data_IF_772858953475
#
_entry.id   IF_772858953475
#
_cell.length_a   1.000
_cell.length_b   1.000
_cell.length_c   1.000
_cell.angle_alpha   90.00
_cell.angle_beta   90.00
_cell.angle_gamma   90.00
#
_symmetry.space_group_name_H-M   'P 1'
#
loop_
_entity.id
_entity.type
_entity.pdbx_description
1 polymer ?
#
# COMPACT_ATOMS: atom_id res chain seq x y z
N UNK A 1 18.81 2.22 -0.89
CA UNK A 1 17.60 2.87 -2.12
C UNK A 1 17.03 2.31 -2.67
N UNK A 2 16.02 2.79 -2.49
CA UNK A 2 14.83 1.87 -3.02
C UNK A 2 12.78 2.10 -2.73
N UNK A 3 12.73 2.66 -1.45
CA UNK A 3 11.85 2.77 -0.88
C UNK A 3 11.85 4.45 -0.54
N UNK A 4 10.79 4.92 -0.70
CA UNK A 4 10.25 6.26 -0.29
C UNK A 4 9.50 6.64 0.63
N UNK A 5 9.86 6.93 1.61
CA UNK A 5 9.46 7.57 2.50
C UNK A 5 7.92 8.29 2.58
N UNK A 6 6.76 8.13 2.93
CA UNK A 6 5.17 9.02 2.67
C UNK A 6 4.97 9.48 3.61
N UNK A 7 4.50 10.58 3.98
CA UNK A 7 4.30 11.14 5.49
C UNK A 7 2.59 10.38 5.57
N UNK A 8 2.41 10.03 6.27
CA UNK A 8 1.10 9.16 6.47
C UNK A 8 0.39 8.60 8.17
N UNK A 9 -0.83 8.78 8.21
CA UNK A 9 -1.67 8.32 9.29
C UNK A 9 -2.10 7.40 9.15
N UNK A 10 -2.35 6.22 9.90
CA UNK A 10 -2.65 4.77 9.62
C UNK A 10 -3.98 4.33 10.25
N UNK A 11 -4.90 4.26 10.26
CA UNK A 11 -5.77 3.71 11.16
C UNK A 11 -6.56 2.40 10.57
N UNK A 12 -6.39 1.55 11.75
CA UNK A 12 -7.09 0.51 11.28
C UNK A 12 -8.28 -0.05 12.31
N UNK A 13 -9.70 -0.43 11.15
CA UNK A 13 -10.85 -0.67 11.92
C UNK A 13 -10.69 -2.07 12.10
N UNK A 14 -11.42 -2.03 13.07
CA UNK A 14 -11.55 -4.03 13.54
C UNK A 14 -13.19 -3.82 14.11
N UNK A 15 -13.57 -5.31 14.05
CA UNK A 15 -15.30 -5.15 14.30
C UNK A 15 -15.17 -4.74 15.80
N UNK A 16 -15.95 -3.52 16.00
CA UNK A 16 -16.28 -2.88 16.97
C UNK A 16 -15.24 -2.10 17.40
N UNK A 17 -13.90 -1.38 16.85
CA UNK A 17 -13.36 -0.69 17.70
C UNK A 17 -12.13 -0.20 16.34
N UNK A 18 -11.86 1.15 16.83
CA UNK A 18 -11.21 1.75 15.30
C UNK A 18 -9.87 2.26 16.12
N UNK A 19 -8.32 1.59 15.60
CA UNK A 19 -6.67 1.92 16.45
C UNK A 19 -5.94 2.60 15.41
N UNK A 20 -5.54 3.45 16.04
CA UNK A 20 -4.14 4.16 15.27
C UNK A 20 -2.95 3.30 15.17
N UNK A 21 -2.72 3.29 13.93
CA UNK A 21 -1.55 2.54 13.92
C UNK A 21 -0.03 2.92 14.03
N UNK A 22 0.46 3.51 15.48
CA UNK A 22 1.06 4.40 15.87
C UNK A 22 2.58 3.22 16.76
N UNK A 23 3.72 3.04 16.10
CA UNK A 23 3.93 3.85 15.07
C UNK A 23 3.90 2.62 13.59
N UNK A 24 3.74 3.80 12.30
CA UNK A 24 3.37 3.15 11.29
C UNK A 24 4.06 3.86 9.93
N UNK A 25 4.95 3.15 9.27
CA UNK A 25 6.08 3.85 8.02
C UNK A 25 5.54 3.44 7.03
N UNK A 26 5.10 4.54 5.95
CA UNK A 26 4.48 3.75 4.92
C UNK A 26 5.55 4.42 3.79
N UNK A 27 5.83 3.67 2.98
CA UNK A 27 6.69 3.58 1.91
C UNK A 27 5.79 3.08 0.26
N UNK A 28 6.91 3.97 -0.97
CA UNK A 28 6.59 3.59 -2.01
C UNK A 28 7.60 2.80 -2.11
N UNK A 29 7.75 0.96 -2.46
CA UNK A 29 8.96 0.58 -2.86
C UNK A 29 8.86 0.11 -3.85
N UNK A 30 9.79 0.73 -4.87
CA UNK A 30 9.64 1.15 -6.52
C UNK A 30 10.96 -0.40 -7.19
N UNK A 31 9.79 -1.13 -7.83
CA UNK A 31 10.17 -1.98 -9.18
C UNK A 31 12.83 -2.16 -9.25
N UNK A 32 12.65 -2.98 -9.01
CA UNK A 32 13.90 -3.30 -9.44
C UNK A 32 14.88 -2.69 -8.19
N UNK A 33 14.57 -2.55 -6.93
CA UNK A 33 15.47 -2.31 -6.23
C UNK A 33 14.82 -2.75 -4.80
N UNK A 34 15.69 -3.65 -4.02
CA UNK A 34 15.67 -4.73 -3.33
C UNK A 34 14.99 -5.98 -3.52
N UNK A 35 15.16 -6.36 -4.44
CA UNK A 35 14.42 -7.80 -5.30
C UNK A 35 12.79 -7.03 -5.66
N UNK A 36 12.03 -6.26 -5.94
CA UNK A 36 11.06 -5.47 -5.62
C UNK A 36 10.56 -6.20 -7.38
N UNK A 37 9.85 -7.15 -7.65
CA UNK A 37 9.42 -7.50 -9.00
C UNK A 37 8.56 -6.37 -9.70
N UNK A 38 7.86 -5.74 -8.53
CA UNK A 38 6.24 -5.02 -9.26
C UNK A 38 6.42 -3.37 -8.21
N UNK A 39 6.40 -2.46 -8.88
CA UNK A 39 6.09 -1.30 -7.78
C UNK A 39 4.95 -1.75 -6.70
N UNK A 40 4.99 -1.00 -5.66
CA UNK A 40 4.08 -1.38 -4.37
C UNK A 40 4.07 -0.47 -2.99
N UNK A 41 3.11 -0.22 -2.54
CA UNK A 41 3.16 0.59 -1.58
C UNK A 41 3.38 -0.38 0.15
N UNK A 42 4.26 -0.06 0.83
CA UNK A 42 4.45 -0.55 2.14
C UNK A 42 3.60 -0.06 3.23
N UNK A 43 3.02 -0.77 4.29
CA UNK A 43 2.52 -0.51 5.44
C UNK A 43 3.59 -1.03 6.51
N UNK A 44 4.74 -0.43 6.83
CA UNK A 44 5.35 -1.36 8.15
C UNK A 44 4.60 -0.64 9.38
N UNK A 45 4.05 -1.72 10.16
CA UNK A 45 3.86 -1.84 11.66
C UNK A 45 3.22 -3.25 12.54
N UNK A 46 4.00 -3.52 13.07
CA UNK A 46 3.50 -4.78 13.79
C UNK A 46 2.31 -4.98 14.38
N UNK A 47 1.76 -4.09 14.66
CA UNK A 47 -0.56 -4.47 14.82
C UNK A 47 -0.53 -4.38 13.12
N UNK A 48 -0.20 -4.43 11.98
CA UNK A 48 -0.80 -4.83 10.43
C UNK A 48 -0.23 -6.21 10.28
N UNK A 49 0.47 -6.73 11.27
CA UNK A 49 1.01 -7.95 10.83
C UNK A 49 0.12 -8.86 11.15
N UNK A 50 0.23 -10.04 10.29
CA UNK A 50 -1.26 -11.25 10.55
C UNK A 50 -2.15 -10.80 10.29
N UNK A 51 -2.51 -9.19 9.35
CA UNK A 51 -4.13 -9.45 9.22
C UNK A 51 -4.26 -10.17 7.57
N UNK A 52 -3.71 -10.69 7.04
CA UNK A 52 -3.46 -11.86 6.07
C UNK A 52 -3.06 -13.58 6.05
N UNK A 53 -3.69 -14.05 6.05
CA UNK A 53 -3.63 -15.88 6.18
C UNK A 53 -1.82 -15.79 5.64
N UNK A 54 -1.01 -15.67 6.69
CA UNK A 54 0.65 -15.62 5.99
C UNK A 54 1.10 -14.89 4.57
N UNK A 55 1.76 -15.70 4.00
CA UNK A 55 2.67 -15.72 2.77
C UNK A 55 0.87 -15.41 1.38
N UNK A 56 0.40 -15.90 1.71
CA UNK A 56 -1.18 -15.88 0.95
C UNK A 56 -1.59 -14.70 0.44
N UNK A 57 -1.51 -13.41 1.25
CA UNK A 57 -2.20 -12.16 0.80
C UNK A 57 -3.34 -12.40 0.79
N UNK A 58 -3.84 -11.45 0.59
CA UNK A 58 -6.19 -11.75 0.31
C UNK A 58 -6.07 -10.10 -1.10
N UNK A 59 -7.10 -10.41 -1.78
CA UNK A 59 -7.08 -9.19 -2.89
C UNK A 59 -8.22 -8.53 -2.07
N UNK A 60 -7.86 -7.13 -1.96
CA UNK A 60 -8.90 -5.61 -1.68
C UNK A 60 -9.14 -4.95 -2.42
N UNK A 61 -10.06 -3.87 -1.67
CA UNK A 61 -11.02 -2.95 -2.73
C UNK A 61 -10.41 -1.53 -2.04
N UNK A 62 -9.59 -0.84 -2.65
CA UNK A 62 -8.83 0.83 -2.50
C UNK A 62 -9.76 1.08 -2.82
N UNK A 63 -10.36 2.19 -1.85
CA UNK A 63 -11.45 3.29 -2.09
C UNK A 63 -9.96 4.54 -1.74
N UNK A 64 -10.35 5.25 -3.29
CA UNK A 64 -9.56 6.68 -2.98
C UNK A 64 -10.55 8.24 -2.34
N UNK A 65 -9.80 8.71 -1.11
CA UNK A 65 -10.58 9.91 -0.69
C UNK A 65 -9.67 11.23 -1.66
N UNK A 66 -10.14 12.46 -0.84
CA UNK A 66 -8.93 13.40 -1.16
C UNK A 66 -7.47 13.65 -0.53
N UNK A 67 -7.76 13.17 0.59
CA UNK A 67 -6.46 13.04 1.73
C UNK A 67 -5.83 11.54 1.68
N UNK A 68 -6.12 10.44 0.81
CA UNK A 68 -6.17 9.70 1.49
C UNK A 68 -6.73 8.38 0.39
N UNK A 69 -6.22 7.02 0.66
CA UNK A 69 -7.46 5.84 0.20
C UNK A 69 -7.65 4.93 1.84
N UNK A 70 -8.70 4.26 1.39
CA UNK A 70 -9.36 3.22 2.29
C UNK A 70 -8.84 2.10 1.38
N UNK A 71 -8.18 1.07 2.40
CA UNK A 71 -8.31 -0.35 2.01
C UNK A 71 -9.18 -1.20 2.55
N UNK A 72 -10.09 -2.33 1.90
CA UNK A 72 -11.18 -2.92 2.26
C UNK A 72 -10.99 -4.52 2.27
N UNK A 73 -11.12 -5.88 2.91
CA UNK A 73 -11.07 -6.72 2.14
C UNK A 73 -12.38 -7.24 1.40
N UNK A 74 -11.94 -7.63 0.31
CA UNK A 74 -13.04 -8.31 -0.52
C UNK A 74 -13.89 -9.27 0.00
N UNK A 75 -13.47 -10.20 0.61
CA UNK A 75 -13.53 -11.51 1.29
C UNK A 75 -13.47 -11.93 2.38
N UNK A 76 -14.17 -12.16 4.29
CA UNK A 76 -13.59 -12.32 5.50
C UNK A 76 -13.56 -10.71 6.29
N UNK A 77 -13.60 -11.50 7.68
CA UNK A 77 -13.11 -10.42 8.76
C UNK A 77 -12.35 -10.06 9.21
N UNK A 78 -11.37 -10.04 8.41
CA UNK A 78 -9.78 -10.19 8.44
C UNK A 78 -9.50 -8.55 9.51
N UNK A 79 -10.21 -7.96 9.05
CA UNK A 79 -10.20 -6.32 9.39
C UNK A 79 -11.78 -5.50 8.61
N UNK A 80 -12.25 -4.64 9.46
CA UNK A 80 -13.19 -3.59 8.36
C UNK A 80 -12.45 -2.76 7.01
N UNK A 81 -11.74 -2.10 7.68
CA UNK A 81 -10.74 -0.90 6.73
C UNK A 81 -9.66 -0.89 7.20
N UNK A 82 -8.51 -0.29 6.14
CA UNK A 82 -7.43 0.68 7.37
C UNK A 82 -7.72 1.54 6.11
N UNK A 83 -7.51 2.90 6.62
CA UNK A 83 -7.76 4.08 6.42
C UNK A 83 -5.99 4.77 6.27
N UNK A 84 -5.59 5.15 4.93
CA UNK A 84 -4.55 5.77 5.30
C UNK A 84 -4.76 6.86 4.51
N UNK A 85 -4.50 7.81 5.82
CA UNK A 85 -4.25 9.33 5.08
C UNK A 85 -3.20 9.64 4.81
N UNK A 86 -2.49 10.35 3.74
CA UNK A 86 -1.30 10.09 3.08
C UNK A 86 -0.96 11.63 2.75
N UNK A 87 0.68 12.05 2.17
CA UNK A 87 1.20 13.28 1.33
C UNK A 87 1.67 12.84 -0.20
N UNK A 88 1.74 11.71 -0.02
CA UNK A 88 1.96 10.80 -1.45
C UNK A 88 0.87 11.38 -2.75
N UNK A 89 1.40 10.44 -3.84
CA UNK A 89 0.76 10.80 -5.27
C UNK A 89 -0.50 10.26 -5.15
N UNK A 90 -1.70 11.12 -5.72
CA UNK A 90 -3.13 10.50 -5.45
C UNK A 90 -2.95 9.10 -6.54
N UNK A 91 -3.15 8.13 -6.02
CA UNK A 91 -3.80 7.06 -6.85
C UNK A 91 -5.11 6.93 -6.86
N UNK A 92 -5.69 7.12 -6.57
CA UNK A 92 -7.25 6.99 -7.41
C UNK A 92 -7.71 8.66 -7.05
N UNK A 93 -8.62 9.18 -7.64
CA UNK A 93 -9.15 9.95 -7.61
C UNK A 93 -10.43 9.29 -6.36
N UNK A 94 -10.68 10.70 -5.62
CA UNK A 94 -12.18 10.59 -4.80
C UNK A 94 -13.27 9.83 -5.35
N UNK A 95 -13.76 8.71 -4.41
CA UNK A 95 -14.70 8.42 -5.00
C UNK A 95 -14.74 7.10 -6.09
N UNK A 96 -13.04 6.87 -6.74
CA UNK A 96 -12.58 5.82 -7.53
C UNK A 96 -12.59 4.28 -6.73
N UNK A 97 -12.55 3.38 -7.30
CA UNK A 97 -12.57 2.30 -6.50
C UNK A 97 -11.59 1.37 -7.53
N UNK A 98 -10.52 0.58 -6.78
CA UNK A 98 -9.61 -0.59 -7.52
C UNK A 98 -9.37 -1.35 -6.71
N UNK A 99 -9.74 -2.84 -7.25
CA UNK A 99 -9.05 -4.18 -6.64
C UNK A 99 -7.10 -3.67 -6.65
N UNK A 100 -6.64 -4.21 -5.68
CA UNK A 100 -5.42 -4.48 -5.33
C UNK A 100 -5.11 -5.74 -4.45
N UNK A 101 -3.84 -6.19 -4.14
CA UNK A 101 -3.63 -7.69 -3.75
C UNK A 101 -2.85 -6.66 -2.43
N UNK A 102 -2.92 -7.12 -1.26
CA UNK A 102 -2.54 -6.89 0.22
C UNK A 102 -2.00 -8.34 0.39
N UNK A 103 -0.60 -8.14 0.69
CA UNK A 103 0.09 -9.52 1.21
C UNK A 103 0.79 -9.10 2.30
N UNK A 104 0.86 -10.22 3.12
CA UNK A 104 1.57 -10.05 4.73
C UNK A 104 3.29 -10.04 4.36
N UNK A 105 3.93 -9.46 5.68
CA UNK A 105 5.01 -9.28 5.46
C UNK A 105 5.46 -9.37 7.47
N UNK A 106 7.10 -9.64 7.23
CA UNK A 106 7.33 -9.32 8.69
C UNK A 106 7.17 -7.73 9.14
N UNK A 107 6.36 -7.39 10.30
CA UNK A 107 6.35 -6.21 10.44
C UNK A 107 5.24 -5.22 9.83
N UNK A 108 4.46 -5.89 9.00
CA UNK A 108 3.53 -5.02 8.40
C UNK A 108 2.91 -5.99 7.18
N UNK A 109 2.72 -5.33 6.31
CA UNK A 109 2.02 -5.47 4.90
C UNK A 109 1.87 -4.96 3.78
N UNK A 110 1.91 -4.88 2.22
CA UNK A 110 2.08 -4.64 1.25
C UNK A 110 0.68 -4.67 0.57
N UNK A 111 0.73 -3.29 -0.60
CA UNK A 111 -0.05 -3.35 -1.49
C UNK A 111 0.51 -3.19 -3.11
N UNK A 112 0.33 -4.47 -3.71
CA UNK A 112 0.37 -4.37 -5.08
C UNK A 112 -1.32 -3.90 -5.98
N UNK A 113 -0.51 -3.19 -6.85
CA UNK A 113 -2.04 -2.33 -7.35
C UNK A 113 -1.79 -2.38 -8.82
N UNK A 114 -3.24 -2.22 -9.33
CA UNK A 114 -3.20 -2.12 -11.05
C UNK A 114 -2.09 -1.57 -11.96
N UNK A 115 -1.66 -1.51 -13.46
CA UNK A 115 -0.44 -1.09 -14.06
C UNK A 115 -1.31 0.34 -13.76
N UNK A 116 -2.54 1.16 -13.83
CA UNK A 116 -2.42 2.47 -13.72
C UNK A 116 -1.65 3.37 -12.44
N UNK A 117 -2.15 2.62 -11.52
CA UNK A 117 -1.96 3.07 -10.58
C UNK A 117 -0.51 3.10 -9.89
N UNK A 118 0.75 2.03 -10.74
CA UNK A 118 1.77 1.93 -10.78
C UNK A 118 2.97 2.97 -11.17
N UNK A 119 1.83 3.45 -12.33
CA UNK A 119 2.43 3.95 -13.24
C UNK A 119 2.59 5.71 -12.30
N UNK A 120 1.35 5.85 -11.54
CA UNK A 120 1.61 7.13 -10.51
C UNK A 120 2.34 6.73 -9.33
N UNK A 121 2.97 5.86 -8.94
CA UNK A 121 3.90 5.65 -8.04
C UNK A 121 5.48 5.86 -8.55
N UNK A 122 5.68 5.30 -9.59
CA UNK A 122 6.76 5.71 -10.58
C UNK A 122 6.80 6.86 -11.15
N UNK A 123 5.71 7.39 -11.53
CA UNK A 123 5.81 8.84 -12.00
C UNK A 123 6.32 9.74 -10.74
N UNK A 124 5.81 9.57 -9.61
CA UNK A 124 5.80 9.82 -8.43
C UNK A 124 7.52 10.01 -8.22
N UNK A 125 8.07 8.53 -8.08
CA UNK A 125 9.79 8.16 -7.90
C UNK A 125 10.35 8.73 -8.74
N UNK A 126 9.82 9.29 -10.13
CA UNK A 126 10.63 10.05 -10.91
C UNK A 126 10.66 11.19 -10.91
N UNK A 127 9.95 12.08 -10.44
CA UNK A 127 9.48 13.59 -9.64
C UNK A 127 10.88 13.57 -8.80
N UNK A 128 11.11 12.59 -7.92
CA UNK A 128 12.40 12.80 -6.85
C UNK A 128 13.85 12.28 -7.22
N UNK A 129 13.77 11.95 -8.72
CA UNK A 129 14.84 11.87 -8.60
C UNK A 129 15.32 10.48 -8.88
N UNK A 130 14.41 9.60 -8.60
CA UNK A 130 15.33 8.19 -8.40
C UNK A 130 14.86 7.63 -9.66
N UNK A 131 16.29 6.38 -10.76
CA UNK A 131 15.89 5.86 -11.67
C UNK A 131 15.01 4.64 -11.43
N UNK A 132 14.55 4.31 -12.30
CA UNK A 132 13.55 2.86 -12.36
C UNK A 132 14.74 1.96 -12.87
N UNK A 133 15.00 1.10 -12.76
CA UNK A 133 14.92 -0.19 -12.82
C UNK A 133 14.80 -1.09 -13.90
N UNK A 134 14.68 -1.02 -15.00
CA UNK A 134 14.82 -1.56 -16.68
C UNK A 134 15.16 -2.80 -16.65
N UNK A 135 13.90 -3.82 -15.69
CA UNK A 135 14.71 -5.30 -16.57
C UNK A 135 13.74 -5.36 -17.57
N UNK A 136 14.78 -5.42 -18.68
CA UNK A 136 14.29 -6.35 -20.13
C UNK A 136 13.29 -7.75 -19.45
N UNK A 137 12.34 -7.29 -20.08
CA UNK A 137 11.86 -8.87 -19.95
C UNK A 137 12.78 -10.17 -20.94
N UNK A 138 13.46 -10.51 -20.14
CA UNK A 138 13.77 -12.23 -20.78
C UNK A 138 12.47 -12.82 -21.28
#
# INVERSE_FOLDING_TARGET
PGKIAVRSLVELEKVGSTVKVEPCEVYVHIKGYSRARVTHVDLESPLLEGLTKGRRGIYVTIYGLKDGFIVKPMNGRAFKSIRVKWEGPKILKAGEVSVAFMGGKQGGVYLGFKRKVIKVLEGYAKKLGMALSMHKRR
#
